data_IF_590088370730
#
_entry.id   IF_590088370730
#
_cell.length_a   1.000
_cell.length_b   1.000
_cell.length_c   1.000
_cell.angle_alpha   90.00
_cell.angle_beta   90.00
_cell.angle_gamma   90.00
#
_symmetry.space_group_name_H-M   'P 1'
#
loop_
_entity.id
_entity.type
_entity.pdbx_description
1 polymer ?
#
# COMPACT_ATOMS: atom_id res chain seq x y z
N UNK A 1 17.83 23.23 -5.37
CA UNK A 1 16.66 23.18 -4.21
C UNK A 1 15.34 23.47 -4.83
N UNK A 2 15.04 23.28 -6.09
CA UNK A 2 13.85 23.02 -7.30
C UNK A 2 13.36 21.56 -6.76
N UNK A 3 12.31 21.28 -6.03
CA UNK A 3 11.02 20.86 -5.59
C UNK A 3 10.36 19.51 -6.47
N UNK A 4 10.91 18.68 -5.45
CA UNK A 4 10.25 17.64 -5.90
C UNK A 4 9.24 17.32 -4.25
N UNK A 5 8.29 17.93 -4.15
CA UNK A 5 7.20 17.82 -2.67
C UNK A 5 6.63 16.73 -3.10
N UNK A 6 6.32 15.71 -4.49
CA UNK A 6 5.79 15.22 -4.14
C UNK A 6 6.54 13.78 -4.02
N UNK A 7 7.95 13.69 -4.07
CA UNK A 7 8.99 12.81 -3.53
C UNK A 7 9.27 12.89 -1.74
N UNK A 8 8.72 13.32 -1.26
CA UNK A 8 8.99 13.97 0.41
C UNK A 8 7.65 13.41 0.38
N UNK A 9 6.26 13.12 -0.04
CA UNK A 9 4.80 12.95 0.30
C UNK A 9 5.30 11.69 -0.03
N UNK A 10 5.66 11.24 -0.66
CA UNK A 10 5.98 9.31 -0.96
C UNK A 10 6.84 8.59 0.22
N UNK A 11 7.95 9.44 0.24
CA UNK A 11 8.60 8.93 1.20
C UNK A 11 8.13 9.00 2.84
N UNK A 12 7.58 9.93 3.07
CA UNK A 12 6.74 10.55 4.73
C UNK A 12 5.28 9.63 4.36
N UNK A 13 4.79 9.28 3.43
CA UNK A 13 3.68 8.62 3.75
C UNK A 13 3.25 7.43 2.61
N UNK A 14 4.39 7.16 1.96
CA UNK A 14 4.33 5.79 1.05
C UNK A 14 3.93 4.82 2.62
N UNK A 15 4.68 4.78 3.22
CA UNK A 15 4.25 3.55 4.32
C UNK A 15 2.27 3.78 5.10
N UNK A 16 2.24 5.06 5.28
CA UNK A 16 1.17 5.73 5.82
C UNK A 16 -0.07 5.18 4.82
N UNK A 17 0.12 5.23 3.34
CA UNK A 17 -0.62 4.78 1.87
C UNK A 17 -0.87 3.94 2.34
N UNK A 18 -0.05 2.84 2.04
CA UNK A 18 0.32 1.36 1.44
C UNK A 18 -0.87 0.63 3.14
N UNK A 19 -0.57 1.26 4.09
CA UNK A 19 -0.93 0.68 4.99
C UNK A 19 -2.63 0.74 5.09
N UNK A 20 -3.30 2.45 4.92
CA UNK A 20 -4.35 2.71 4.38
C UNK A 20 -4.90 2.08 3.25
N UNK A 21 -4.26 1.86 2.07
CA UNK A 21 -4.99 0.91 1.02
C UNK A 21 -4.85 -0.45 1.24
N UNK A 22 -3.67 -0.93 2.24
CA UNK A 22 -4.15 -2.04 2.45
C UNK A 22 -5.90 -2.96 3.65
N UNK A 23 -5.78 -1.38 3.95
CA UNK A 23 -7.28 -1.72 5.12
C UNK A 23 -8.32 -1.71 4.67
N UNK A 24 -8.41 -1.06 3.42
CA UNK A 24 -9.96 -1.12 2.25
C UNK A 24 -10.26 -3.00 2.23
N UNK A 25 -9.49 -3.54 1.17
CA UNK A 25 -9.48 -4.81 0.63
C UNK A 25 -10.06 -5.77 2.24
N UNK A 26 -9.18 -5.30 3.49
CA UNK A 26 -9.49 -6.46 4.56
C UNK A 26 -10.80 -5.72 5.52
N UNK A 27 -11.34 -4.38 5.05
CA UNK A 27 -12.70 -4.26 5.94
C UNK A 27 -13.65 -4.78 4.91
N UNK A 28 -13.74 -4.41 3.83
CA UNK A 28 -14.23 -5.21 2.40
C UNK A 28 -14.43 -6.49 2.63
N UNK A 29 -13.42 -7.28 2.90
CA UNK A 29 -13.77 -8.93 3.15
C UNK A 29 -14.82 -8.81 4.49
N UNK A 30 -14.51 -8.09 5.82
CA UNK A 30 -15.24 -8.32 6.90
C UNK A 30 -16.51 -7.76 6.72
N UNK A 31 -16.79 -7.12 5.94
CA UNK A 31 -18.43 -6.40 5.21
C UNK A 31 -19.03 -7.24 4.48
N UNK A 32 -18.19 -8.50 3.86
CA UNK A 32 -18.77 -9.65 3.10
C UNK A 32 -19.52 -10.63 3.77
N UNK A 33 -18.53 -11.24 4.49
CA UNK A 33 -18.85 -12.22 5.53
C UNK A 33 -20.04 -11.30 6.50
N UNK A 34 -20.07 -9.87 6.88
CA UNK A 34 -21.69 -9.86 7.39
C UNK A 34 -22.50 -9.36 7.06
N UNK A 35 -22.70 -9.84 5.19
CA UNK A 35 -23.93 -9.79 4.05
C UNK A 35 -24.25 -11.12 3.79
N UNK A 36 -23.47 -12.26 4.39
CA UNK A 36 -23.91 -13.42 4.74
C UNK A 36 -22.88 -14.06 3.60
N UNK A 37 -21.99 -13.71 2.79
CA UNK A 37 -20.68 -14.80 2.10
C UNK A 37 -20.05 -15.71 3.07
N UNK A 38 -19.45 -16.61 2.97
CA UNK A 38 -18.96 -17.99 2.87
C UNK A 38 -17.73 -17.30 3.91
N UNK A 39 -17.09 -17.64 4.90
CA UNK A 39 -16.02 -17.46 5.95
C UNK A 39 -14.59 -17.91 4.79
N UNK A 40 -14.56 -18.30 3.92
CA UNK A 40 -13.34 -18.23 3.28
C UNK A 40 -13.38 -16.65 2.29
N UNK A 41 -14.11 -16.01 2.11
CA UNK A 41 -13.93 -14.52 1.83
C UNK A 41 -13.16 -13.52 2.40
N UNK A 42 -13.24 -13.94 4.24
CA UNK A 42 -12.24 -13.32 4.71
C UNK A 42 -10.79 -13.67 4.97
N UNK A 43 -10.40 -14.99 4.86
CA UNK A 43 -8.99 -15.42 4.24
C UNK A 43 -8.73 -15.04 2.63
N UNK A 44 -9.69 -15.01 1.68
CA UNK A 44 -9.57 -14.01 0.68
C UNK A 44 -8.93 -13.06 0.40
N UNK A 45 -9.61 -11.88 1.23
CA UNK A 45 -9.25 -10.22 1.64
C UNK A 45 -8.15 -10.22 2.20
N UNK A 46 -7.67 -11.06 3.23
CA UNK A 46 -6.92 -10.88 4.38
C UNK A 46 -5.39 -11.25 2.94
N UNK A 47 -5.59 -12.28 2.26
CA UNK A 47 -4.52 -12.55 1.09
C UNK A 47 -4.49 -11.27 0.18
N UNK A 48 -5.57 -10.86 -0.62
CA UNK A 48 -5.60 -9.40 -1.55
C UNK A 48 -4.52 -8.55 -0.44
N UNK A 49 -5.34 -8.10 1.07
CA UNK A 49 -4.51 -6.80 1.59
C UNK A 49 -3.63 -7.04 1.80
N UNK A 50 -2.70 -8.12 1.97
CA UNK A 50 -1.23 -8.79 2.34
C UNK A 50 -0.25 -8.40 0.94
N UNK A 51 -0.48 -8.44 -0.34
CA UNK A 51 -0.42 -8.57 -1.21
C UNK A 51 -0.39 -6.95 -1.85
N UNK A 52 -1.65 -6.13 -1.94
CA UNK A 52 -1.26 -4.93 -1.80
C UNK A 52 -0.47 -4.04 -1.09
N UNK A 53 -0.41 -4.53 0.16
CA UNK A 53 0.57 -3.91 0.92
C UNK A 53 1.98 -4.08 0.75
N UNK A 54 2.48 -4.96 0.17
CA UNK A 54 3.90 -5.43 -0.18
C UNK A 54 3.95 -5.17 -1.83
N UNK A 55 3.20 -4.99 -3.01
CA UNK A 55 3.06 -4.00 -3.83
C UNK A 55 3.13 -2.87 -3.76
N UNK A 56 2.65 -2.27 -3.02
CA UNK A 56 2.87 -0.71 -3.17
C UNK A 56 3.83 -0.41 -1.96
N UNK A 57 4.41 -1.21 -1.19
CA UNK A 57 5.68 -0.72 -0.29
C UNK A 57 6.80 -0.90 -1.23
N UNK A 58 6.58 -2.08 -2.20
CA UNK A 58 7.85 -2.10 -3.08
C UNK A 58 7.95 -0.98 -3.90
N UNK A 59 6.68 -0.46 -4.25
CA UNK A 59 6.39 0.42 -5.59
C UNK A 59 7.27 2.00 -4.42
N UNK A 60 6.99 2.20 -3.49
CA UNK A 60 7.70 3.18 -2.92
C UNK A 60 9.00 3.35 -2.51
N UNK A 61 9.36 2.10 -2.35
CA UNK A 61 11.01 1.76 -2.38
C UNK A 61 11.66 1.42 -3.55
N UNK A 62 11.45 1.39 -4.73
CA UNK A 62 11.75 1.16 -6.03
C UNK A 62 11.59 3.04 -6.64
N UNK A 63 10.63 3.98 -6.29
CA UNK A 63 10.88 4.76 -6.51
C UNK A 63 11.88 5.86 -5.55
N UNK A 64 12.15 5.01 -4.20
CA UNK A 64 13.00 5.56 -3.77
C UNK A 64 14.61 5.67 -4.53
N UNK A 65 14.71 4.53 -4.36
CA UNK A 65 15.71 3.58 -5.14
C UNK A 65 15.92 4.44 -6.32
N UNK A 66 15.30 4.91 -6.98
CA UNK A 66 15.15 5.52 -8.12
C UNK A 66 16.03 7.41 -8.41
N UNK A 67 15.02 7.43 -7.08
CA UNK A 67 15.84 9.24 -6.47
C UNK A 67 17.32 9.11 -6.10
N UNK A 68 17.28 8.21 -5.54
CA UNK A 68 19.06 8.23 -5.05
C UNK A 68 20.02 8.31 -5.89
N UNK A 69 19.26 6.96 -7.38
CA UNK A 69 20.48 7.47 -8.48
C UNK A 69 20.26 8.28 -9.12
N UNK A 70 18.88 9.19 -9.27
CA UNK A 70 19.04 10.21 -10.11
C UNK A 70 19.38 11.40 -9.20
N UNK A 71 19.38 11.40 -8.00
CA UNK A 71 19.62 12.63 -6.98
C UNK A 71 20.84 12.12 -6.86
N UNK A 72 22.26 11.97 -6.76
CA UNK A 72 23.46 11.55 -5.76
C UNK A 72 23.53 12.51 -4.71
N UNK A 73 23.25 12.54 -3.94
CA UNK A 73 23.91 13.30 -3.14
C UNK A 73 25.25 13.49 -2.70
#
# INVERSE_FOLDING_TARGET
MNDYPMLRVIEKHGGWVATLLSLLPFLAGIWLVFTGAPFWWLLLSVVIAVVIFVFVRSYVELVRVMIDMLLPK
#
